data_IF_162388776723
#
_entry.id   IF_162388776723
#
_cell.length_a   1.000
_cell.length_b   1.000
_cell.length_c   1.000
_cell.angle_alpha   90.00
_cell.angle_beta   90.00
_cell.angle_gamma   90.00
#
_symmetry.space_group_name_H-M   'P 1'
#
loop_
_entity.id
_entity.type
_entity.pdbx_description
1 polymer ?
#
# COMPACT_ATOMS: atom_id res chain seq x y z
N UNK A 1 8.48 0.61 -10.78
CA UNK A 1 8.64 1.72 -9.90
C UNK A 1 8.19 1.25 -8.26
N UNK A 2 7.13 -0.07 -8.49
CA UNK A 2 6.79 -0.42 -7.65
C UNK A 2 7.73 -1.26 -6.22
N UNK A 3 7.83 -2.41 -7.41
CA UNK A 3 9.57 -2.91 -6.30
C UNK A 3 10.31 -2.17 -5.65
N UNK A 4 11.02 -1.60 -6.31
CA UNK A 4 11.55 0.09 -5.48
C UNK A 4 10.94 0.62 -4.46
N UNK A 5 9.80 1.40 -4.83
CA UNK A 5 8.70 1.93 -3.35
C UNK A 5 8.72 0.34 -2.32
N UNK A 6 8.68 -0.78 -2.56
CA UNK A 6 7.83 -1.68 -1.59
C UNK A 6 9.19 -2.28 -1.22
N UNK A 7 10.49 -2.00 -1.43
CA UNK A 7 11.81 -1.63 -0.59
C UNK A 7 12.14 -0.91 0.63
N UNK A 8 11.64 0.37 -0.26
CA UNK A 8 11.95 1.35 0.71
C UNK A 8 10.91 1.54 2.01
N UNK A 9 9.56 0.96 1.70
CA UNK A 9 8.39 0.71 2.42
C UNK A 9 8.71 -0.83 3.22
N UNK A 10 9.62 -1.01 3.21
CA UNK A 10 10.04 -2.47 3.69
C UNK A 10 11.16 -2.09 5.20
N UNK A 11 11.81 -1.26 4.32
CA UNK A 11 12.96 -0.28 5.13
C UNK A 11 12.24 0.38 6.15
N UNK A 12 11.69 1.21 5.68
CA UNK A 12 10.46 2.19 6.71
C UNK A 12 10.02 1.52 8.12
N UNK A 13 9.69 0.18 7.93
CA UNK A 13 8.69 -0.57 8.78
C UNK A 13 9.59 -1.48 9.12
N UNK A 14 10.65 -1.90 8.84
CA UNK A 14 11.89 -2.27 9.97
C UNK A 14 12.50 -1.43 10.45
N UNK A 15 12.78 -0.60 10.55
CA UNK A 15 13.35 0.72 11.59
C UNK A 15 11.98 1.05 12.16
N UNK A 16 11.12 0.48 12.32
CA UNK A 16 9.93 1.53 13.49
C UNK A 16 9.49 -0.44 14.11
N UNK A 17 11.04 -1.32 13.68
CA UNK A 17 10.67 -2.05 15.03
C UNK A 17 9.92 -3.43 14.49
N UNK A 18 9.61 -2.96 13.20
CA UNK A 18 8.37 -4.73 12.35
C UNK A 18 9.30 -5.58 11.82
N UNK A 19 8.80 -6.51 12.07
CA UNK A 19 9.00 -7.96 10.67
C UNK A 19 8.26 -7.87 9.64
N UNK A 20 8.79 -7.91 8.23
CA UNK A 20 8.26 -7.61 6.99
C UNK A 20 8.44 -9.40 6.50
N UNK A 21 7.06 -8.93 5.86
CA UNK A 21 7.64 -9.85 4.53
C UNK A 21 7.12 -9.15 3.14
N UNK A 22 7.75 -9.39 2.10
CA UNK A 22 7.59 -8.46 0.86
C UNK A 22 7.30 -10.18 0.08
N UNK A 23 6.08 -9.23 -0.96
CA UNK A 23 5.33 -9.79 -2.26
C UNK A 23 5.31 -11.45 -2.12
N UNK A 24 4.04 -11.44 -0.86
CA UNK A 24 3.44 -12.59 -0.73
C UNK A 24 2.09 -12.96 -1.44
N UNK A 25 2.20 -14.13 -2.29
CA UNK A 25 1.75 -14.74 -2.92
C UNK A 25 0.86 -15.34 -2.15
N UNK A 26 -0.41 -15.69 -2.52
CA UNK A 26 -1.91 -16.69 -2.47
C UNK A 26 -2.79 -17.00 -3.25
N UNK A 27 -2.46 -17.63 -4.33
CA UNK A 27 -2.85 -18.48 -5.45
C UNK A 27 -2.65 -17.00 -6.47
N UNK A 28 -3.40 -16.35 -7.20
CA UNK A 28 -3.46 -15.20 -8.42
C UNK A 28 -3.67 -14.12 -7.59
N UNK A 29 -3.12 -13.80 -6.38
CA UNK A 29 -3.17 -12.64 -5.86
C UNK A 29 -1.64 -12.42 -4.62
N UNK A 30 -1.22 -11.09 -4.74
CA UNK A 30 -0.18 -10.91 -4.14
C UNK A 30 -0.83 -9.85 -3.32
N UNK A 31 0.23 -9.65 -2.28
CA UNK A 31 0.05 -8.70 -1.05
C UNK A 31 1.10 -7.93 -1.03
N UNK A 32 2.05 -6.98 -1.58
CA UNK A 32 2.83 -6.02 -1.50
C UNK A 32 4.03 -6.13 0.25
N UNK A 33 3.70 -5.70 0.85
CA UNK A 33 4.17 -5.91 2.03
C UNK A 33 3.52 -6.24 3.22
N UNK A 34 3.45 -6.63 4.17
CA UNK A 34 3.11 -7.60 5.00
C UNK A 34 4.21 -7.21 6.49
N UNK A 35 3.74 -6.42 7.70
CA UNK A 35 4.45 -6.48 8.53
C UNK A 35 3.56 -6.45 9.81
N UNK A 36 4.34 -7.16 11.14
CA UNK A 36 4.39 -7.40 12.27
C UNK A 36 5.16 -7.23 13.29
N UNK A 37 4.63 -6.40 14.41
CA UNK A 37 5.17 -6.13 15.10
C UNK A 37 4.57 -6.33 16.80
N UNK A 38 5.50 -7.16 17.77
CA UNK A 38 4.98 -8.01 18.72
C UNK A 38 4.26 -6.43 20.38
N UNK A 39 3.68 -6.66 20.72
CA UNK A 39 3.26 -5.62 21.86
C UNK A 39 4.16 -5.65 23.34
N UNK A 40 4.04 -4.82 24.02
CA UNK A 40 4.63 -4.98 25.48
C UNK A 40 3.02 -5.27 26.18
N UNK A 41 2.98 -6.27 26.90
CA UNK A 41 2.26 -6.72 27.68
C UNK A 41 1.07 -7.90 26.82
N UNK A 42 1.46 -8.31 25.47
CA UNK A 42 1.34 -9.52 24.43
C UNK A 42 0.46 -8.92 23.18
N UNK A 43 0.36 -9.69 22.27
CA UNK A 43 -0.61 -9.09 21.01
C UNK A 43 0.19 -8.96 20.18
N UNK A 44 -0.38 -8.46 18.97
CA UNK A 44 0.52 -8.05 17.70
C UNK A 44 0.22 -7.02 17.17
N UNK A 45 0.70 -5.89 16.57
CA UNK A 45 0.73 -4.99 15.92
C UNK A 45 0.33 -5.55 14.08
N UNK A 46 -0.36 -5.40 13.49
CA UNK A 46 -0.51 -6.03 12.11
C UNK A 46 -0.70 -5.33 10.83
N UNK A 47 0.12 -5.13 9.98
CA UNK A 47 -0.34 -4.33 8.97
C UNK A 47 0.33 -4.73 7.32
N UNK A 48 -1.34 -4.67 6.99
CA UNK A 48 -0.92 -5.08 5.24
C UNK A 48 -0.87 -3.43 4.22
N UNK A 49 -0.07 -3.93 3.50
CA UNK A 49 0.61 -1.98 3.11
C UNK A 49 0.63 -2.99 1.52
N UNK A 50 -0.28 -1.90 0.71
CA UNK A 50 0.05 -1.58 -0.86
C UNK A 50 0.63 -0.84 -0.98
N UNK A 51 1.89 -1.09 -2.12
CA UNK A 51 2.73 0.21 -2.19
C UNK A 51 2.40 0.62 -4.12
N UNK A 52 1.81 1.56 -4.08
CA UNK A 52 1.31 2.55 -5.38
C UNK A 52 2.68 3.65 -5.81
N UNK A 53 3.93 3.20 -6.16
CA UNK A 53 4.33 4.93 -6.47
C UNK A 53 4.47 4.99 -7.86
N UNK A 54 3.83 5.94 -8.25
CA UNK A 54 4.34 6.54 -9.42
C UNK A 54 4.56 8.24 -9.74
N UNK A 55 5.88 8.18 -10.33
CA UNK A 55 6.48 10.00 -10.56
C UNK A 55 5.64 10.50 -11.89
N UNK A 56 4.77 10.01 -12.61
CA UNK A 56 4.43 10.53 -13.97
C UNK A 56 2.70 9.73 -13.58
N UNK A 57 1.89 10.00 -12.92
CA UNK A 57 0.68 9.18 -13.38
C UNK A 57 -0.43 9.95 -14.61
N UNK A 58 -0.98 8.96 -15.18
CA UNK A 58 -1.09 8.99 -16.66
C UNK A 58 -2.62 8.77 -15.91
N UNK A 59 -2.98 8.06 -15.20
CA UNK A 59 -4.66 7.35 -14.97
C UNK A 59 -4.77 7.44 -13.51
N UNK A 60 -6.08 7.43 -13.44
CA UNK A 60 -6.62 6.94 -11.96
C UNK A 60 -5.57 5.68 -11.33
N UNK A 61 -5.36 5.62 -10.01
CA UNK A 61 -5.38 4.07 -9.21
C UNK A 61 -5.95 2.79 -9.46
N UNK A 62 -7.50 3.32 -9.33
CA UNK A 62 -8.55 2.13 -9.82
C UNK A 62 -9.20 2.41 -10.88
N UNK A 63 -9.16 0.80 -11.49
CA UNK A 63 -9.76 0.79 -12.46
C UNK A 63 -11.04 0.91 -12.40
N UNK A 64 -12.13 1.21 -13.35
CA UNK A 64 -13.17 1.44 -13.56
C UNK A 64 -14.28 0.19 -13.10
N UNK A 65 -15.39 0.07 -12.16
CA UNK A 65 -15.78 -1.32 -12.22
C UNK A 65 -16.01 -2.57 -12.67
N UNK A 66 -15.68 -3.91 -12.74
CA UNK A 66 -15.60 -4.77 -13.26
C UNK A 66 -17.40 -4.63 -14.10
N UNK A 67 -18.32 -4.56 -13.62
CA UNK A 67 -19.20 -4.45 -14.72
C UNK A 67 -19.25 -3.49 -15.68
N UNK A 68 -19.05 -2.40 -15.34
CA UNK A 68 -18.58 -1.19 -17.16
C UNK A 68 -17.54 -1.44 -17.72
N UNK A 69 -16.00 -2.20 -17.14
CA UNK A 69 -14.96 -3.01 -17.73
C UNK A 69 -15.64 -3.90 -19.01
N UNK A 70 -16.66 -5.05 -18.60
CA UNK A 70 -17.08 -6.12 -19.01
C UNK A 70 -18.18 -5.48 -20.29
N UNK A 71 -19.04 -4.32 -19.82
CA UNK A 71 -19.34 -3.51 -21.07
C UNK A 71 -18.86 -2.51 -22.04
N UNK A 72 -17.91 -2.10 -21.45
CA UNK A 72 -17.38 -1.56 -22.40
C UNK A 72 -15.85 -1.46 -23.44
N UNK A 73 -15.37 -2.62 -22.69
CA UNK A 73 -14.06 -2.86 -23.12
C UNK A 73 -12.88 -2.64 -22.61
N UNK A 74 -13.03 -1.81 -22.39
CA UNK A 74 -12.05 -0.71 -21.80
C UNK A 74 -11.68 -0.80 -20.42
N UNK A 75 -10.42 -1.49 -19.93
CA UNK A 75 -9.59 -1.51 -18.61
C UNK A 75 -9.30 -0.46 -18.14
N UNK A 76 -8.81 0.30 -18.76
CA UNK A 76 -8.26 1.60 -18.19
C UNK A 76 -8.74 2.91 -19.18
N UNK A 77 -9.05 4.30 -18.38
CA UNK A 77 -9.44 5.03 -18.80
C UNK A 77 -8.48 6.56 -18.26
N UNK A 78 -7.92 7.03 -19.24
CA UNK A 78 -7.56 8.53 -18.18
C UNK A 78 -8.60 9.93 -18.05
N UNK A 79 -9.83 9.38 -18.90
CA UNK A 79 -11.13 10.41 -18.39
C UNK A 79 -11.49 10.74 -17.86
N UNK A 80 -11.69 11.90 -16.78
CA UNK A 80 -12.19 11.83 -15.81
C UNK A 80 -13.38 11.51 -15.13
N UNK A 81 -13.52 10.39 -14.32
CA UNK A 81 -14.96 9.82 -13.89
C UNK A 81 -15.19 10.66 -13.06
N UNK A 82 -16.80 10.87 -13.36
CA UNK A 82 -18.16 11.12 -12.04
C UNK A 82 -18.36 10.23 -10.91
N UNK A 83 -18.49 11.08 -9.77
CA UNK A 83 -18.19 10.70 -8.18
C UNK A 83 -18.69 9.36 -7.85
N UNK A 84 -20.25 8.96 -8.67
CA UNK A 84 -20.36 7.55 -8.39
C UNK A 84 -19.92 6.59 -8.54
N UNK A 85 -19.18 6.46 -10.03
CA UNK A 85 -18.40 5.37 -10.47
C UNK A 85 -17.47 5.26 -9.96
N UNK A 86 -16.28 6.45 -9.61
CA UNK A 86 -14.81 7.02 -8.95
C UNK A 86 -14.98 6.20 -7.36
N UNK A 87 -16.54 6.03 -6.86
CA UNK A 87 -16.50 5.76 -5.46
C UNK A 87 -16.47 4.29 -5.80
N UNK A 88 -17.31 3.61 -6.64
CA UNK A 88 -17.55 1.97 -6.84
C UNK A 88 -16.52 1.64 -7.42
N UNK A 89 -15.44 2.24 -8.26
CA UNK A 89 -14.07 2.36 -8.48
C UNK A 89 -13.71 1.60 -7.11
N UNK A 90 -13.18 2.66 -6.02
CA UNK A 90 -12.19 2.29 -5.01
C UNK A 90 -13.16 1.34 -4.08
N UNK A 91 -14.49 0.87 -4.03
CA UNK A 91 -14.91 -0.01 -3.06
C UNK A 91 -14.38 -1.51 -4.22
N UNK A 92 -14.80 -1.53 -5.05
CA UNK A 92 -14.14 -3.07 -5.82
C UNK A 92 -12.73 -3.08 -5.33
N UNK A 93 -11.48 -1.65 -6.09
CA UNK A 93 -10.00 -1.64 -5.39
C UNK A 93 -10.01 -2.55 -4.10
N UNK A 94 -10.71 -1.55 -2.96
CA UNK A 94 -10.57 -1.82 -1.95
C UNK A 94 -10.77 -3.71 -1.69
N UNK A 95 -11.97 -4.07 -1.81
CA UNK A 95 -12.28 -5.11 -2.05
C UNK A 95 -11.19 -6.14 -2.36
N UNK A 96 -10.71 -6.19 -3.95
CA UNK A 96 -10.14 -6.57 -3.97
C UNK A 96 -8.52 -6.95 -3.44
N UNK A 97 -8.17 -5.90 -3.24
CA UNK A 97 -6.46 -5.40 -2.38
C UNK A 97 -7.00 -5.85 -1.12
N UNK A 98 -7.45 -5.82 -0.02
CA UNK A 98 -7.46 -5.64 1.16
C UNK A 98 -8.90 -6.96 1.77
N UNK A 99 -9.73 -6.78 0.99
CA UNK A 99 -10.64 -8.13 1.80
C UNK A 99 -11.04 -9.18 1.22
N UNK A 100 -10.32 -9.39 -0.04
CA UNK A 100 -10.38 -10.84 -0.62
C UNK A 100 -10.21 -11.89 0.28
N UNK A 101 -11.02 -13.06 0.11
CA UNK A 101 -11.12 -14.46 1.33
C UNK A 101 -10.04 -14.54 1.50
N UNK A 102 -9.40 -15.13 0.00
CA UNK A 102 -7.71 -16.09 0.65
C UNK A 102 -6.79 -14.99 1.25
N UNK A 103 -7.08 -13.59 0.91
CA UNK A 103 -5.91 -12.67 1.53
C UNK A 103 -6.42 -13.06 2.99
N UNK A 104 -7.35 -12.47 3.34
CA UNK A 104 -8.09 -12.49 4.99
C UNK A 104 -7.38 -13.80 5.35
N UNK A 105 -7.91 -15.14 4.52
CA UNK A 105 -7.33 -16.47 5.10
C UNK A 105 -5.89 -16.25 5.77
N UNK A 106 -5.24 -16.02 4.44
CA UNK A 106 -3.50 -15.82 5.21
C UNK A 106 -3.63 -15.25 6.08
N UNK A 107 -3.37 -13.84 6.62
CA UNK A 107 -3.72 -12.96 7.34
C UNK A 107 -3.92 -13.45 8.71
N UNK A 108 -4.85 -14.30 8.75
CA UNK A 108 -5.85 -14.39 9.88
C UNK A 108 -4.38 -16.05 10.62
N UNK A 109 -3.93 -16.54 9.65
CA UNK A 109 -3.02 -17.70 9.58
C UNK A 109 -1.82 -17.30 10.21
N UNK A 110 -1.12 -16.71 9.58
CA UNK A 110 0.09 -15.39 9.67
C UNK A 110 -0.08 -14.89 11.16
N UNK A 111 -0.87 -13.55 11.51
CA UNK A 111 -1.03 -13.24 13.11
C UNK A 111 -2.58 -13.04 13.39
N UNK A 112 -3.27 -13.57 14.45
CA UNK A 112 -4.82 -13.21 15.10
C UNK A 112 -4.33 -11.92 14.74
N UNK A 113 -3.88 -11.07 14.97
CA UNK A 113 -3.97 -9.70 15.23
C UNK A 113 -4.63 -8.90 14.34
N UNK A 114 -5.35 -7.74 15.05
CA UNK A 114 -5.38 -6.85 13.66
C UNK A 114 -4.61 -6.26 12.74
N UNK A 115 -5.06 -6.17 11.42
CA UNK A 115 -4.63 -5.75 10.11
C UNK A 115 -5.12 -4.91 10.07
N UNK A 116 -4.33 -3.75 10.25
CA UNK A 116 -4.88 -2.23 9.13
C UNK A 116 -4.44 -2.76 7.98
N UNK A 117 -5.27 -2.10 6.50
CA UNK A 117 -5.35 -1.52 5.36
C UNK A 117 -4.88 -0.75 5.00
N UNK A 118 -3.35 -0.71 4.51
CA UNK A 118 -2.71 0.69 4.31
C UNK A 118 -1.92 0.51 2.69
N UNK A 119 -2.17 1.72 2.65
CA UNK A 119 -1.79 2.57 0.83
C UNK A 119 -0.46 3.41 0.93
N UNK A 120 0.40 3.21 0.46
CA UNK A 120 1.47 3.43 -0.13
C UNK A 120 1.32 4.21 -1.11
N UNK A 121 1.40 6.25 -1.19
CA UNK A 121 1.75 6.53 -2.54
C UNK A 121 2.66 7.47 -2.71
N UNK A 122 3.38 7.41 -4.20
CA UNK A 122 3.93 8.44 -5.15
C UNK A 122 2.50 9.64 -4.86
N UNK A 123 3.18 10.02 -6.68
CA UNK A 123 2.13 11.47 -7.26
C UNK A 123 0.42 10.44 -7.65
N UNK A 124 0.02 11.13 -7.58
CA UNK A 124 -1.72 10.74 -8.34
C UNK A 124 -2.20 11.59 -9.31
N UNK A 125 -2.70 10.98 -10.37
CA UNK A 125 -3.07 11.80 -11.62
C UNK A 125 -4.84 12.89 -10.75
N UNK A 126 -5.36 11.87 -10.01
CA UNK A 126 -6.97 12.77 -9.07
C UNK A 126 -6.61 12.28 -7.49
N UNK A 127 -6.91 13.66 -7.16
CA UNK A 127 -6.51 13.66 -5.44
C UNK A 127 -7.80 13.37 -5.02
N UNK A 128 -8.76 13.16 -5.36
CA UNK A 128 -10.06 12.78 -4.88
C UNK A 128 -10.26 11.58 -5.00
N UNK A 129 -9.62 10.85 -5.54
CA UNK A 129 -9.63 9.22 -4.87
C UNK A 129 -9.13 9.22 -3.91
N UNK A 130 -7.73 9.28 -3.63
CA UNK A 130 -7.38 9.17 -1.90
C UNK A 130 -8.29 9.51 -1.21
N UNK A 131 -9.19 10.37 -1.11
CA UNK A 131 -10.11 10.86 -0.13
C UNK A 131 -11.13 9.83 0.01
N UNK A 132 -11.52 9.23 -1.26
CA UNK A 132 -12.17 8.11 -0.91
C UNK A 132 -11.96 6.79 -1.16
N UNK A 133 -10.95 6.44 -0.73
CA UNK A 133 -10.11 5.22 -0.02
C UNK A 133 -9.85 5.80 0.91
N UNK A 134 -9.62 6.73 1.62
CA UNK A 134 -9.34 6.91 3.26
C UNK A 134 -10.84 6.65 4.13
N UNK A 135 -12.11 7.54 3.19
CA UNK A 135 -13.56 7.01 3.62
C UNK A 135 -13.76 5.57 3.46
N UNK A 136 -13.35 4.57 2.28
CA UNK A 136 -13.30 3.00 2.31
C UNK A 136 -12.27 2.68 3.57
N UNK A 137 -11.96 3.09 4.33
CA UNK A 137 -10.99 2.74 5.76
C UNK A 137 -9.72 2.13 5.29
N UNK A 138 -9.19 2.71 4.19
CA UNK A 138 -7.86 2.88 4.37
C UNK A 138 -6.53 4.02 4.42
N UNK A 139 -5.77 3.29 5.62
CA UNK A 139 -4.70 4.72 5.68
C UNK A 139 -3.87 4.85 4.43
N UNK A 140 -3.89 6.29 4.33
CA UNK A 140 -3.01 6.67 3.02
C UNK A 140 -1.45 7.25 3.46
N UNK A 141 -0.54 6.71 3.08
CA UNK A 141 0.62 7.76 3.12
C UNK A 141 1.31 7.75 1.71
N UNK A 142 2.17 9.26 2.19
CA UNK A 142 2.86 8.98 1.00
C UNK A 142 4.44 9.02 1.31
N UNK A 143 4.28 8.26 -0.41
CA UNK A 143 6.08 7.84 -0.31
C UNK A 143 7.09 9.35 0.11
N UNK A 144 6.74 10.41 -0.09
CA UNK A 144 7.70 11.66 0.15
C UNK A 144 7.69 11.60 1.38
N UNK A 145 6.16 11.43 2.38
CA UNK A 145 6.32 11.75 3.73
C UNK A 145 6.96 10.56 4.96
N UNK A 146 7.21 9.11 4.26
CA UNK A 146 7.79 8.15 4.67
C UNK A 146 9.53 8.43 4.45
N UNK A 147 9.81 8.77 3.37
CA UNK A 147 11.17 9.29 3.41
C UNK A 147 11.78 10.40 4.06
N UNK A 148 11.06 11.44 4.09
CA UNK A 148 11.17 12.81 5.26
C UNK A 148 11.06 11.75 6.75
N UNK A 149 10.20 10.81 6.83
CA UNK A 149 10.33 10.49 8.46
C UNK A 149 11.39 9.71 9.34
N UNK A 150 12.23 8.47 7.19
CA UNK A 150 13.00 8.09 7.19
C UNK A 150 14.19 8.81 7.91
N UNK A 151 14.47 10.01 7.22
CA UNK A 151 15.22 10.98 7.78
C UNK A 151 15.34 11.87 9.02
N UNK A 152 14.47 11.97 9.51
CA UNK A 152 13.83 12.93 10.67
C UNK A 152 14.42 12.38 12.04
N UNK A 153 13.86 10.84 11.75
CA UNK A 153 13.51 10.27 12.87
C UNK A 153 14.37 8.87 13.42
N UNK A 154 14.63 8.75 14.41
CA UNK A 154 15.45 7.42 14.53
C UNK A 154 14.77 6.49 15.06
N UNK A 155 14.59 5.31 14.07
CA UNK A 155 13.92 4.21 13.97
C UNK A 155 14.94 3.18 15.31
N UNK A 156 13.93 2.76 15.51
CA UNK A 156 14.81 1.49 16.94
C UNK A 156 15.78 0.33 16.19
N UNK A 157 15.27 0.44 14.81
CA UNK A 157 16.46 -0.55 14.11
C UNK A 157 17.34 0.62 13.29
N UNK A 158 18.38 0.42 13.03
CA UNK A 158 18.82 1.83 12.48
C UNK A 158 19.08 1.51 11.07
N UNK A 159 19.23 0.09 10.75
CA UNK A 159 19.48 -0.18 9.16
C UNK A 159 18.82 -1.99 8.83
N UNK A 160 17.95 -1.66 7.95
CA UNK A 160 17.65 -3.52 7.56
C UNK A 160 17.68 -3.50 6.09
N UNK A 161 16.87 -4.30 5.29
CA UNK A 161 17.40 -5.03 4.09
C UNK A 161 17.41 -3.96 2.94
N UNK A 162 16.56 -2.98 3.11
CA UNK A 162 16.43 -1.93 1.96
C UNK A 162 17.15 -0.74 2.13
N UNK A 163 18.12 -0.72 3.60
CA UNK A 163 18.81 0.52 3.52
C UNK A 163 19.78 0.78 2.68
N UNK A 164 20.42 0.15 1.69
CA UNK A 164 21.42 0.41 0.41
C UNK A 164 20.68 1.19 -0.36
N UNK A 165 19.19 0.69 -0.87
CA UNK A 165 18.51 1.92 -1.37
C UNK A 165 17.79 3.37 -0.92
N UNK A 166 17.59 3.32 0.28
CA UNK A 166 17.38 4.05 0.89
C UNK A 166 18.92 5.30 0.98
N UNK A 167 19.78 4.71 0.98
CA UNK A 167 21.10 5.74 1.27
C UNK A 167 21.44 5.95 0.18
N UNK A 168 21.04 5.18 -1.29
CA UNK A 168 21.48 5.90 -2.64
C UNK A 168 20.74 7.09 -3.05
N UNK A 169 19.20 6.92 -2.68
CA UNK A 169 18.37 7.99 -2.93
C UNK A 169 18.66 9.63 -1.98
N UNK A 170 19.67 9.12 -0.91
CA UNK A 170 20.12 10.22 -0.34
C UNK A 170 21.55 10.82 -0.25
N UNK A 171 21.65 10.35 -2.01
CA UNK A 171 23.19 11.02 -2.62
C UNK A 171 22.87 12.00 -3.48
N UNK A 172 21.37 12.46 -3.24
CA UNK A 172 20.79 14.01 -4.00
C UNK A 172 20.82 15.39 -3.74
N UNK A 173 21.02 14.92 -1.99
CA UNK A 173 21.32 16.17 -1.21
C UNK A 173 22.55 16.90 -1.26
#
# INVERSE_FOLDING_TARGET
MSLLAEEVVEEWLNRDGFFTIRGVKVGSYEMDVLAIRPQVGGGHQCRHVEVQASINPISYMTKPPSAVRKQSGVQFNAKKRDLPLLRESVLEWVENKFNHPKKLALLHSLCPGDWTKELVVGRVKYEEELSLVKEAGVTVHRLKDILKEMTEKKGVVKAASGADLYDLMQLRE
#
